data_IF_225091191977
#
_entry.id   IF_225091191977
#
_cell.length_a   1.000
_cell.length_b   1.000
_cell.length_c   1.000
_cell.angle_alpha   90.00
_cell.angle_beta   90.00
_cell.angle_gamma   90.00
#
_symmetry.space_group_name_H-M   'P 1'
#
loop_
_entity.id
_entity.type
_entity.pdbx_description
1 polymer ?
#
# COMPACT_ATOMS: atom_id res chain seq x y z
N UNK A 1 79.56 3.12 34.82
CA UNK A 1 79.19 3.38 33.57
C UNK A 1 78.47 2.04 33.34
N UNK A 2 77.22 2.14 32.56
CA UNK A 2 76.18 1.13 32.08
C UNK A 2 75.63 -0.43 32.65
N UNK A 3 74.52 -0.87 32.29
CA UNK A 3 73.11 -0.01 31.65
C UNK A 3 72.39 -1.58 32.06
N UNK A 4 71.18 -1.08 32.39
CA UNK A 4 70.10 -2.37 32.06
C UNK A 4 70.03 -2.50 30.87
N UNK A 5 69.48 -3.88 30.18
CA UNK A 5 67.83 -4.10 29.78
C UNK A 5 66.60 -4.97 30.65
N UNK A 6 65.87 -4.47 30.77
CA UNK A 6 64.49 -5.25 30.71
C UNK A 6 64.14 -6.23 30.10
N UNK A 7 63.15 -7.12 30.81
CA UNK A 7 61.62 -7.60 30.26
C UNK A 7 60.39 -6.85 31.15
N UNK A 8 59.49 -6.72 29.63
CA UNK A 8 58.45 -5.89 30.18
C UNK A 8 56.91 -7.20 31.09
N UNK A 9 56.37 -6.42 31.54
CA UNK A 9 54.96 -6.63 31.84
C UNK A 9 54.16 -7.43 30.80
N UNK A 10 53.32 -8.30 30.70
CA UNK A 10 52.39 -8.83 29.67
C UNK A 10 51.21 -8.04 30.02
N UNK A 11 50.98 -6.74 29.85
CA UNK A 11 49.29 -6.00 29.67
C UNK A 11 48.36 -6.87 29.14
N UNK A 12 47.40 -7.54 30.23
CA UNK A 12 46.23 -8.17 29.72
C UNK A 12 45.16 -7.26 29.64
N UNK A 13 44.36 -7.35 28.57
CA UNK A 13 43.74 -5.93 28.21
C UNK A 13 42.33 -6.29 28.22
N UNK A 14 41.84 -6.37 29.25
CA UNK A 14 40.20 -6.97 29.40
C UNK A 14 39.33 -5.62 28.73
N UNK A 15 38.76 -6.15 27.66
CA UNK A 15 37.89 -5.67 26.98
C UNK A 15 36.38 -5.32 27.72
N UNK A 16 36.65 -3.86 28.37
CA UNK A 16 35.24 -3.81 29.12
C UNK A 16 34.40 -3.62 28.05
N UNK A 17 33.22 -3.93 27.70
CA UNK A 17 32.17 -4.11 27.33
C UNK A 17 31.48 -2.53 27.65
N UNK A 18 31.04 -1.46 26.98
CA UNK A 18 30.86 -0.33 27.33
C UNK A 18 29.33 -0.84 28.19
N UNK A 19 28.42 -0.33 29.52
CA UNK A 19 27.65 -0.32 29.77
C UNK A 19 26.55 0.55 28.77
N UNK A 20 25.46 -0.24 28.22
CA UNK A 20 24.62 0.41 27.90
C UNK A 20 24.03 1.52 28.69
N UNK A 21 23.90 2.82 28.05
CA UNK A 21 23.34 4.02 28.71
C UNK A 21 21.47 3.93 29.03
N UNK A 22 21.49 4.39 29.93
CA UNK A 22 19.91 4.28 29.97
C UNK A 22 19.05 4.75 29.25
N UNK A 23 19.22 5.81 28.79
CA UNK A 23 18.78 6.43 27.51
C UNK A 23 18.67 5.18 26.37
N UNK A 24 19.60 4.79 25.70
CA UNK A 24 19.41 3.56 25.00
C UNK A 24 17.98 2.67 25.26
N UNK A 25 18.08 1.83 26.87
CA UNK A 25 17.32 1.19 27.56
C UNK A 25 16.32 1.81 27.43
N UNK A 26 15.58 2.97 27.36
CA UNK A 26 14.83 3.86 27.61
C UNK A 26 14.26 3.86 26.03
N UNK A 27 15.22 4.48 25.40
CA UNK A 27 14.75 4.26 23.53
C UNK A 27 14.30 3.27 23.26
N UNK A 28 14.72 1.81 23.88
CA UNK A 28 14.59 0.56 23.09
C UNK A 28 13.25 0.22 23.95
N UNK A 29 13.25 0.38 25.46
CA UNK A 29 11.63 0.02 25.46
C UNK A 29 10.61 0.77 24.84
N UNK A 30 10.17 2.26 24.92
CA UNK A 30 9.55 3.16 23.86
C UNK A 30 9.10 2.48 22.51
N UNK A 31 10.49 2.25 21.81
CA UNK A 31 10.23 1.33 20.54
C UNK A 31 9.41 -0.05 20.45
N UNK A 32 9.86 -0.86 21.89
CA UNK A 32 8.74 -2.01 21.63
C UNK A 32 7.23 -2.00 22.32
N UNK A 33 6.88 -0.49 22.97
CA UNK A 33 5.72 0.14 23.64
C UNK A 33 5.04 0.73 22.49
N UNK A 34 5.55 0.55 21.17
CA UNK A 34 4.38 1.65 20.09
C UNK A 34 3.82 0.26 19.97
N UNK A 35 2.38 0.81 19.52
CA UNK A 35 2.02 -0.33 19.31
C UNK A 35 2.54 -0.41 17.48
N UNK A 36 2.38 -1.76 16.96
CA UNK A 36 2.83 -1.94 15.87
C UNK A 36 1.89 -0.85 15.12
N UNK A 37 2.65 -0.07 13.75
CA UNK A 37 2.10 0.86 13.00
C UNK A 37 0.52 0.30 12.37
N UNK A 38 -0.22 0.54 12.39
CA UNK A 38 -1.12 -0.88 12.08
C UNK A 38 -1.48 -0.16 10.79
N UNK A 39 -1.12 -1.35 9.65
CA UNK A 39 -1.02 -1.84 8.41
C UNK A 39 -2.40 -0.43 7.95
N UNK A 40 -2.64 0.48 7.43
CA UNK A 40 -3.73 1.21 7.09
C UNK A 40 -4.25 0.12 5.61
N UNK A 41 -5.23 -0.65 6.45
CA UNK A 41 -6.11 -1.59 5.12
C UNK A 41 -6.25 -0.93 4.13
N UNK A 42 -5.33 -0.99 2.92
CA UNK A 42 -5.92 -0.84 2.00
C UNK A 42 -7.38 -0.89 1.72
N UNK A 43 -8.12 0.31 1.23
CA UNK A 43 -9.94 0.25 0.50
C UNK A 43 -9.16 -0.80 -0.83
N UNK A 44 -10.15 -1.51 -0.92
CA UNK A 44 -10.53 -2.92 -1.61
C UNK A 44 -11.82 -1.71 -2.86
N UNK A 45 -11.26 -2.34 -3.96
CA UNK A 45 -12.09 -1.75 -5.19
C UNK A 45 -12.84 -2.81 -5.81
N UNK A 46 -14.13 -1.92 -6.55
CA UNK A 46 -14.82 -3.50 -7.11
C UNK A 46 -15.62 -2.97 -8.36
N UNK A 47 -15.33 -3.14 -9.97
CA UNK A 47 -16.34 -1.93 -11.20
C UNK A 47 -16.90 -3.55 -11.35
N UNK A 48 -18.18 -3.14 -11.25
CA UNK A 48 -19.42 -3.87 -12.14
C UNK A 48 -19.93 -3.48 -13.11
N UNK A 49 -20.15 -4.38 -14.55
CA UNK A 49 -20.55 -3.64 -15.81
C UNK A 49 -22.01 -3.87 -15.51
N UNK A 50 -22.78 -3.31 -15.62
CA UNK A 50 -24.18 -3.45 -15.77
C UNK A 50 -24.55 -3.19 -17.48
N UNK A 51 -24.68 -4.39 -18.28
CA UNK A 51 -25.25 -4.47 -19.71
C UNK A 51 -26.60 -4.49 -19.62
N UNK A 52 -26.89 -3.43 -19.32
CA UNK A 52 -28.60 -3.37 -19.81
C UNK A 52 -29.17 -3.56 -20.85
N UNK A 53 -30.22 -3.81 -21.78
CA UNK A 53 -30.96 -4.30 -23.31
C UNK A 53 -30.59 -2.70 -24.07
N UNK A 54 -30.91 -1.50 -23.14
CA UNK A 54 -30.86 -0.52 -23.28
C UNK A 54 -30.01 0.35 -23.18
N UNK A 55 -28.59 -0.09 -22.60
CA UNK A 55 -27.45 0.58 -22.36
C UNK A 55 -26.25 0.00 -21.37
N UNK A 56 -25.25 0.11 -21.47
CA UNK A 56 -24.27 -0.24 -20.60
C UNK A 56 -23.76 1.04 -19.34
N UNK A 57 -23.72 0.09 -18.42
CA UNK A 57 -22.76 1.00 -17.38
C UNK A 57 -22.24 0.59 -16.63
N UNK A 58 -20.83 1.25 -15.71
CA UNK A 58 -19.82 0.91 -15.14
C UNK A 58 -20.08 1.07 -13.45
N UNK A 59 -20.30 0.84 -12.55
CA UNK A 59 -20.41 0.93 -10.96
C UNK A 59 -18.76 0.59 -10.60
N UNK A 60 -18.50 1.94 -9.78
CA UNK A 60 -17.36 1.37 -9.05
C UNK A 60 -18.04 1.30 -7.15
N UNK A 61 -17.74 0.10 -6.84
CA UNK A 61 -17.25 0.10 -5.28
C UNK A 61 -16.08 0.19 -4.38
N UNK A 62 -16.03 0.86 -3.75
CA UNK A 62 -15.03 0.68 -2.33
C UNK A 62 -15.20 0.17 -1.03
N UNK A 63 -14.50 -0.31 -0.60
CA UNK A 63 -14.90 -1.26 0.75
C UNK A 63 -13.48 -0.32 1.91
N UNK A 64 -13.79 0.33 2.24
CA UNK A 64 -12.62 0.94 3.29
C UNK A 64 -12.04 0.47 4.31
N UNK A 65 -11.40 0.54 5.30
CA UNK A 65 -10.69 0.12 6.60
C UNK A 65 -11.17 -0.41 7.29
N UNK A 66 -12.67 0.72 7.44
CA UNK A 66 -13.46 0.30 8.57
C UNK A 66 -14.95 -0.85 8.39
N UNK A 67 -14.03 -1.56 7.06
CA UNK A 67 -15.24 -1.86 6.13
C UNK A 67 -16.77 -1.45 5.70
N UNK A 68 -16.71 -0.19 5.42
CA UNK A 68 -17.44 1.18 5.46
C UNK A 68 -17.83 1.10 3.48
N UNK A 69 -18.82 0.69 2.95
CA UNK A 69 -19.38 0.38 1.35
C UNK A 69 -19.40 1.66 0.98
N UNK A 70 -19.29 2.10 -0.05
CA UNK A 70 -19.06 3.33 -0.91
C UNK A 70 -19.32 2.90 -2.45
N UNK A 71 -19.89 3.87 -3.10
CA UNK A 71 -20.27 3.38 -4.22
C UNK A 71 -20.37 4.35 -5.27
N UNK A 72 -19.79 4.38 -6.47
CA UNK A 72 -19.48 5.77 -7.92
C UNK A 72 -20.21 5.35 -8.94
N UNK A 73 -21.24 6.14 -9.77
CA UNK A 73 -22.07 5.28 -10.94
C UNK A 73 -21.64 6.34 -12.26
N UNK A 74 -20.76 5.26 -12.87
CA UNK A 74 -20.16 6.15 -14.11
C UNK A 74 -21.15 6.25 -15.45
N UNK A 75 -20.91 7.10 -16.40
CA UNK A 75 -21.70 7.74 -17.58
C UNK A 75 -22.16 6.00 -18.30
N UNK A 76 -23.56 6.10 -18.74
CA UNK A 76 -24.44 5.01 -19.73
C UNK A 76 -23.82 5.46 -20.82
N UNK A 77 -23.24 4.19 -21.24
CA UNK A 77 -23.11 3.94 -23.33
C UNK A 77 -24.88 3.55 -23.78
N UNK A 78 -24.77 3.53 -24.70
CA UNK A 78 -26.49 3.64 -25.90
C UNK A 78 -25.44 3.27 -27.13
N UNK A 79 -26.70 2.32 -28.05
CA UNK A 79 -27.11 1.31 -27.69
C UNK A 79 -26.63 -0.09 -26.58
N UNK A 80 -27.83 -0.68 -26.00
CA UNK A 80 -27.26 -1.95 -25.12
C UNK A 80 -26.33 -2.89 -25.79
N UNK A 81 -25.62 -3.15 -25.46
CA UNK A 81 -24.37 -4.69 -25.94
C UNK A 81 -25.32 -5.17 -26.84
N UNK A 82 -26.21 -5.66 -26.55
CA UNK A 82 -27.39 -6.78 -27.17
C UNK A 82 -27.43 -6.45 -29.18
N UNK A 83 -26.93 -5.13 -28.86
CA UNK A 83 -26.92 -4.32 -30.72
C UNK A 83 -25.63 -3.87 -31.06
N UNK A 84 -24.56 -4.66 -30.32
CA UNK A 84 -23.09 -4.21 -31.11
C UNK A 84 -22.33 -5.57 -31.08
N UNK A 85 -22.34 -5.78 -32.06
CA UNK A 85 -21.64 -6.87 -32.67
C UNK A 85 -20.12 -7.25 -31.54
N UNK A 86 -19.94 -8.37 -31.54
CA UNK A 86 -19.24 -9.33 -30.60
C UNK A 86 -17.62 -8.83 -30.59
N UNK A 87 -17.28 -8.43 -32.20
CA UNK A 87 -16.00 -8.19 -32.35
C UNK A 87 -15.87 -6.68 -31.93
N UNK A 88 -16.69 -5.59 -32.09
CA UNK A 88 -16.88 -4.37 -31.55
C UNK A 88 -17.43 -3.85 -30.01
N UNK A 89 -17.45 -4.59 -29.39
CA UNK A 89 -17.93 -4.94 -28.14
C UNK A 89 -16.90 -4.35 -27.10
N UNK A 90 -15.35 -4.51 -27.36
CA UNK A 90 -14.28 -3.98 -26.64
C UNK A 90 -14.39 -2.59 -26.39
N UNK A 91 -14.28 -1.77 -27.93
CA UNK A 91 -13.92 -0.71 -28.65
C UNK A 91 -15.18 0.45 -27.72
N UNK A 92 -16.55 -0.53 -27.61
CA UNK A 92 -17.87 -0.07 -27.37
C UNK A 92 -17.80 0.28 -25.81
N UNK A 93 -17.35 -0.75 -25.32
CA UNK A 93 -16.66 -0.28 -23.22
C UNK A 93 -15.95 0.50 -23.06
N UNK A 94 -14.60 0.61 -24.03
CA UNK A 94 -13.47 1.70 -23.67
C UNK A 94 -13.65 2.78 -23.29
N UNK A 95 -14.76 3.02 -23.92
CA UNK A 95 -15.04 4.93 -22.86
C UNK A 95 -15.05 4.61 -21.96
N UNK A 96 -16.27 3.85 -21.07
CA UNK A 96 -16.87 3.82 -19.84
C UNK A 96 -15.55 3.46 -18.93
N UNK A 97 -14.39 2.47 -19.16
CA UNK A 97 -13.53 2.40 -18.35
C UNK A 97 -12.56 3.57 -18.43
N UNK A 98 -12.51 4.63 -19.20
CA UNK A 98 -11.95 5.63 -19.60
C UNK A 98 -12.31 6.63 -18.57
N UNK A 99 -13.81 6.78 -18.53
CA UNK A 99 -14.40 7.46 -17.88
C UNK A 99 -14.26 6.94 -15.78
N UNK A 100 -14.11 6.00 -15.71
CA UNK A 100 -13.88 5.64 -14.39
C UNK A 100 -12.25 6.02 -13.89
N UNK A 101 -11.44 5.79 -15.32
CA UNK A 101 -9.62 6.08 -14.75
C UNK A 101 -10.10 7.89 -14.97
N UNK A 102 -10.04 8.43 -16.00
CA UNK A 102 -10.17 10.23 -15.98
C UNK A 102 -10.88 10.97 -14.95
N UNK A 103 -11.92 10.35 -13.88
CA UNK A 103 -12.80 10.75 -12.97
C UNK A 103 -12.14 10.41 -11.69
N UNK A 104 -10.74 9.34 -11.79
CA UNK A 104 -10.33 9.20 -10.69
C UNK A 104 -11.27 8.56 -10.02
N UNK A 105 -12.12 7.17 -10.02
CA UNK A 105 -13.13 6.64 -9.11
C UNK A 105 -12.24 5.25 -8.62
N UNK A 106 -11.09 4.92 -9.15
CA UNK A 106 -9.99 4.15 -8.65
C UNK A 106 -9.13 4.80 -8.12
N UNK A 107 -8.30 5.09 -7.42
CA UNK A 107 -7.11 5.74 -7.35
C UNK A 107 -5.91 5.30 -8.13
N UNK A 108 -4.92 6.15 -8.57
CA UNK A 108 -3.92 5.20 -9.90
C UNK A 108 -3.14 4.12 -8.87
N UNK A 109 -2.96 3.88 -7.88
CA UNK A 109 -2.25 3.21 -7.28
C UNK A 109 -2.79 1.75 -6.84
N UNK A 110 -3.99 1.67 -7.27
CA UNK A 110 -4.90 0.74 -7.84
C UNK A 110 -4.99 -0.05 -9.21
N UNK A 111 -4.68 0.94 -9.73
CA UNK A 111 -4.62 0.42 -11.57
C UNK A 111 -3.62 -0.08 -12.28
#
# INVERSE_FOLDING_TARGET
>A
AQHSPAQPSTHNTRQQQPPMTPALALALLLSLAAPPAAHAARPTYAIVCDAGSTGTRLYVYSIDADGKLSSKTGKKSKPGLSQIEPEDAAEYLLPLFKDVKENNYVPLEYQ
#
